data_IF_435252841308
#
_entry.id   IF_435252841308
#
_cell.length_a   1.000
_cell.length_b   1.000
_cell.length_c   1.000
_cell.angle_alpha   90.00
_cell.angle_beta   90.00
_cell.angle_gamma   90.00
#
_symmetry.space_group_name_H-M   'P 1'
#
loop_
_entity.id
_entity.type
_entity.pdbx_description
1 polymer ?
#
# COMPACT_ATOMS: atom_id res chain seq x y z
N UNK A 1 -70.07 27.00 4.46
CA UNK A 1 -70.13 25.90 3.74
C UNK A 1 -68.56 25.79 3.71
N UNK A 2 -68.14 24.46 4.33
CA UNK A 2 -66.31 24.54 4.81
C UNK A 2 -66.00 24.09 3.42
N UNK A 3 -65.14 24.25 2.57
CA UNK A 3 -64.39 23.47 2.19
C UNK A 3 -62.69 23.46 2.15
N UNK A 4 -62.29 22.22 3.58
CA UNK A 4 -61.35 21.58 3.49
C UNK A 4 -60.33 21.52 2.02
N UNK A 5 -59.04 22.25 1.82
CA UNK A 5 -57.74 21.87 1.14
C UNK A 5 -56.76 21.05 1.62
N UNK A 6 -56.87 19.80 1.93
CA UNK A 6 -55.78 19.55 2.24
C UNK A 6 -54.17 19.25 1.41
N UNK A 7 -53.36 19.71 2.09
CA UNK A 7 -52.21 19.99 1.33
C UNK A 7 -51.25 18.87 1.32
N UNK A 8 -50.97 18.02 0.54
CA UNK A 8 -50.02 16.56 0.60
C UNK A 8 -48.78 17.18 0.19
N UNK A 9 -48.03 17.47 1.48
CA UNK A 9 -46.79 17.38 1.86
C UNK A 9 -46.07 15.91 1.00
N UNK A 10 -45.64 16.05 -0.30
CA UNK A 10 -44.41 15.65 -0.79
C UNK A 10 -43.35 15.20 0.21
N UNK A 11 -43.64 13.84 1.18
CA UNK A 11 -41.80 13.55 1.49
C UNK A 11 -40.71 13.37 0.81
N UNK A 12 -39.96 14.00 0.43
CA UNK A 12 -38.73 14.29 -0.46
C UNK A 12 -37.45 12.96 0.17
N UNK A 13 -37.79 11.54 -0.28
CA UNK A 13 -37.27 10.83 -0.05
C UNK A 13 -35.44 11.27 -0.26
N UNK A 14 -34.71 11.13 0.85
CA UNK A 14 -33.55 11.45 0.48
C UNK A 14 -32.49 10.08 0.02
N UNK A 15 -31.41 10.56 -0.71
CA UNK A 15 -30.72 9.38 -1.53
C UNK A 15 -30.26 8.25 -0.60
N UNK A 16 -30.49 6.92 -0.51
CA UNK A 16 -29.83 6.17 0.35
C UNK A 16 -28.07 6.19 -0.14
N UNK A 17 -27.55 6.87 0.67
CA UNK A 17 -25.82 6.44 0.38
C UNK A 17 -25.93 5.14 -0.14
N UNK A 18 -25.54 5.11 -0.93
CA UNK A 18 -24.85 3.64 -2.00
C UNK A 18 -23.44 3.54 -1.32
N UNK A 19 -23.94 2.88 0.15
CA UNK A 19 -22.78 2.09 0.46
C UNK A 19 -22.36 0.75 -0.34
N UNK A 20 -21.00 1.00 -1.42
CA UNK A 20 -20.45 -0.41 -2.07
C UNK A 20 -19.81 -0.74 -0.66
N UNK A 21 -19.58 -1.73 -0.93
CA UNK A 21 -18.33 -2.57 0.93
C UNK A 21 -17.16 -1.98 0.34
N UNK A 22 -16.59 -1.22 0.90
CA UNK A 22 -15.21 -0.34 1.52
C UNK A 22 -14.70 -1.82 0.99
N UNK A 23 -14.03 -2.07 -0.25
CA UNK A 23 -13.09 -3.38 -0.35
C UNK A 23 -11.67 -3.75 0.26
N UNK A 24 -12.07 -4.74 1.40
CA UNK A 24 -11.24 -4.32 2.09
C UNK A 24 -9.59 -5.01 1.57
N UNK A 25 -8.62 -3.94 2.03
CA UNK A 25 -7.63 -4.06 0.94
C UNK A 25 -6.82 -4.45 2.07
N UNK A 26 -5.88 -6.17 1.98
CA UNK A 26 -4.79 -6.30 3.08
C UNK A 26 -3.77 -6.32 3.24
N UNK A 27 -2.99 -5.40 2.33
CA UNK A 27 -1.94 -5.55 1.46
C UNK A 27 -1.47 -4.85 0.55
N UNK A 28 -0.81 -3.33 0.94
CA UNK A 28 -0.80 -1.81 0.06
C UNK A 28 0.90 -1.99 -0.25
N UNK A 29 1.39 -2.55 -1.27
CA UNK A 29 2.90 -2.29 -1.57
C UNK A 29 3.10 -1.04 -2.43
N UNK A 30 4.06 -0.10 -1.57
CA UNK A 30 4.51 0.49 -2.44
C UNK A 30 5.94 1.21 -2.83
N UNK A 31 5.99 1.45 -4.20
CA UNK A 31 7.31 1.48 -4.81
C UNK A 31 7.77 2.61 -5.76
N UNK A 32 8.84 3.22 -6.04
CA UNK A 32 8.91 3.98 -7.03
C UNK A 32 10.31 3.36 -8.00
N UNK A 33 9.88 3.16 -9.23
CA UNK A 33 10.82 3.40 -10.35
C UNK A 33 11.17 4.17 -10.84
N UNK A 34 12.74 4.61 -10.86
CA UNK A 34 12.92 5.70 -11.68
C UNK A 34 13.38 4.98 -12.81
N UNK A 35 13.14 6.24 -13.97
CA UNK A 35 13.98 6.40 -15.35
C UNK A 35 14.73 7.57 -15.26
N UNK A 36 15.87 6.67 -15.84
CA UNK A 36 17.17 7.32 -15.72
C UNK A 36 17.52 8.19 -14.02
N UNK A 37 17.59 9.42 -14.25
CA UNK A 37 18.01 10.53 -13.15
C UNK A 37 17.01 11.44 -12.63
N UNK A 38 16.33 11.80 -13.53
CA UNK A 38 15.33 12.96 -13.27
C UNK A 38 13.74 12.69 -13.58
N UNK A 39 13.03 11.20 -13.54
CA UNK A 39 11.92 11.27 -13.20
C UNK A 39 11.24 9.90 -12.44
N UNK A 40 10.64 9.17 -11.91
CA UNK A 40 10.06 7.71 -11.59
C UNK A 40 8.48 7.79 -11.38
N UNK A 41 8.04 6.88 -11.15
CA UNK A 41 6.96 6.35 -11.16
C UNK A 41 6.07 5.80 -9.74
N UNK A 42 6.00 6.31 -8.62
CA UNK A 42 5.49 5.88 -7.44
C UNK A 42 4.34 5.57 -7.72
N UNK A 43 3.56 4.05 -6.78
CA UNK A 43 3.14 3.17 -7.15
C UNK A 43 2.46 2.94 -6.07
N UNK A 44 1.27 2.97 -5.41
CA UNK A 44 0.68 2.01 -4.23
C UNK A 44 -0.29 1.27 -5.35
N UNK A 45 -0.06 -0.51 -4.44
CA UNK A 45 -0.70 -1.39 -5.37
C UNK A 45 -1.34 -2.03 -4.30
N UNK A 46 -2.09 -2.53 -4.48
CA UNK A 46 -3.50 -3.07 -3.89
C UNK A 46 -3.06 -4.92 -3.88
N UNK A 47 -2.38 -5.58 -3.52
CA UNK A 47 -2.66 -7.16 -3.56
C UNK A 47 -3.59 -8.12 -3.71
N UNK A 48 -4.46 -7.45 -3.07
CA UNK A 48 -5.71 -8.43 -3.11
C UNK A 48 -6.62 -8.21 -4.12
N UNK A 49 -6.94 -6.86 -4.66
CA UNK A 49 -7.39 -6.85 -5.75
C UNK A 49 -6.80 -6.92 -7.18
N UNK A 50 -5.25 -6.97 -6.95
CA UNK A 50 -4.02 -6.55 -8.00
C UNK A 50 -4.05 -5.33 -8.69
N UNK A 51 -4.44 -4.26 -8.56
CA UNK A 51 -4.81 -3.00 -9.02
C UNK A 51 -3.83 -2.17 -8.58
N UNK A 52 -3.47 -1.03 -9.21
CA UNK A 52 -2.75 0.19 -8.67
C UNK A 52 -4.20 1.10 -8.41
N UNK A 53 -3.68 1.87 -7.28
CA UNK A 53 -4.87 2.41 -6.35
C UNK A 53 -4.45 3.94 -6.77
N UNK A 54 -3.17 4.01 -6.89
CA UNK A 54 -2.08 5.30 -7.00
C UNK A 54 -1.37 5.24 -8.15
N UNK A 55 -1.07 6.34 -8.86
CA UNK A 55 -0.09 6.02 -9.64
C UNK A 55 0.38 7.61 -10.19
N UNK A 56 1.49 8.01 -9.48
CA UNK A 56 2.22 8.97 -9.79
C UNK A 56 3.59 9.22 -10.84
N UNK A 57 3.26 10.50 -11.41
CA UNK A 57 5.10 10.60 -12.05
C UNK A 57 5.42 11.91 -10.98
N UNK A 58 6.64 11.60 -10.45
CA UNK A 58 7.54 12.29 -9.60
C UNK A 58 8.85 12.34 -9.85
N UNK A 59 9.65 13.59 -9.41
CA UNK A 59 10.44 13.69 -9.68
C UNK A 59 12.15 13.13 -8.60
N UNK A 60 11.56 13.55 -7.51
CA UNK A 60 12.08 12.48 -6.26
C UNK A 60 11.27 12.18 -5.28
N UNK A 61 11.59 11.00 -4.72
CA UNK A 61 10.64 10.14 -4.07
C UNK A 61 10.69 10.58 -2.46
N UNK A 62 9.90 11.15 -1.69
CA UNK A 62 9.64 11.73 -0.04
C UNK A 62 8.41 11.04 0.72
N UNK A 63 9.21 10.70 1.44
CA UNK A 63 7.99 10.30 2.78
C UNK A 63 6.92 11.25 2.58
N UNK A 64 6.77 12.73 2.32
CA UNK A 64 5.51 13.29 2.55
C UNK A 64 4.80 12.72 1.15
N UNK A 65 5.48 12.47 0.03
CA UNK A 65 4.26 11.84 -0.97
C UNK A 65 3.82 10.96 -0.86
N UNK A 66 4.37 9.72 0.04
CA UNK A 66 3.79 8.59 0.24
C UNK A 66 2.31 9.00 1.50
N UNK A 67 2.81 10.01 2.61
CA UNK A 67 1.24 10.60 3.14
C UNK A 67 0.61 11.12 3.02
N UNK A 68 1.06 11.88 1.52
CA UNK A 68 0.03 12.32 0.68
C UNK A 68 -0.96 11.24 -0.12
N UNK A 69 -0.26 10.32 -0.50
CA UNK A 69 -1.01 9.90 -1.20
C UNK A 69 -1.82 8.59 -0.87
N UNK A 70 -1.95 8.22 0.89
CA UNK A 70 -2.07 7.33 1.25
C UNK A 70 -3.70 8.43 2.39
N UNK A 71 -3.07 8.99 2.18
CA UNK A 71 -4.24 10.58 2.52
C UNK A 71 -5.49 10.57 1.69
N UNK A 72 -5.19 10.44 0.13
CA UNK A 72 -6.03 10.56 -0.24
C UNK A 72 -6.47 9.16 -0.85
N UNK A 73 -6.10 8.34 -0.59
CA UNK A 73 -6.59 7.07 -0.66
C UNK A 73 -8.09 7.10 0.02
N UNK A 74 -7.37 7.28 1.76
CA UNK A 74 -8.34 7.21 2.55
C UNK A 74 -9.59 8.52 2.72
N UNK A 75 -9.35 9.46 2.17
CA UNK A 75 -10.61 10.22 1.80
C UNK A 75 -11.47 9.34 0.44
N UNK A 76 -11.05 8.36 -0.21
CA UNK A 76 -11.86 8.13 -0.83
C UNK A 76 -12.38 6.76 -0.19
N UNK A 77 -12.13 6.69 0.88
CA UNK A 77 -12.74 5.26 2.09
C UNK A 77 -12.01 4.08 1.29
N UNK A 78 -11.08 4.47 1.07
CA UNK A 78 -9.60 3.18 0.84
C UNK A 78 -9.66 2.78 2.31
N UNK A 79 -9.05 1.56 3.19
CA UNK A 79 -9.32 1.08 4.25
C UNK A 79 -7.33 0.67 4.19
N UNK A 80 -6.65 1.39 5.21
CA UNK A 80 -5.58 0.80 4.60
C UNK A 80 -5.19 -0.54 5.91
N UNK A 81 -4.99 -1.60 5.35
CA UNK A 81 -5.11 -2.30 6.35
C UNK A 81 -3.24 -2.78 6.63
N UNK A 82 -2.24 -2.80 6.07
CA UNK A 82 -1.16 -2.33 6.43
C UNK A 82 -0.11 -1.79 5.08
N UNK A 83 0.92 -1.68 4.68
CA UNK A 83 2.03 -1.09 4.14
C UNK A 83 2.99 -2.05 3.79
N UNK A 84 3.27 -2.44 2.49
CA UNK A 84 5.03 -3.14 2.42
C UNK A 84 5.58 -2.14 1.66
N UNK A 85 6.81 -1.76 2.15
CA UNK A 85 7.66 -0.28 1.26
C UNK A 85 9.41 -1.30 0.87
N UNK A 86 10.28 -0.90 0.20
CA UNK A 86 11.06 -0.97 0.05
C UNK A 86 12.52 -0.67 1.94
N UNK A 87 11.79 -0.36 2.59
CA UNK A 87 12.71 0.30 3.43
C UNK A 87 13.42 1.38 3.67
N UNK A 88 13.10 2.40 2.90
CA UNK A 88 12.89 4.08 2.85
C UNK A 88 13.17 4.54 3.99
N UNK A 89 14.33 4.98 4.00
CA UNK A 89 15.06 5.83 5.51
C UNK A 89 13.22 6.56 6.19
N UNK A 90 12.79 6.54 7.30
CA UNK A 90 11.82 6.97 7.78
C UNK A 90 10.34 6.75 7.52
N UNK A 91 10.45 5.98 6.66
CA UNK A 91 9.34 5.86 6.14
C UNK A 91 8.31 4.70 7.00
N UNK A 92 9.24 3.63 7.58
CA UNK A 92 8.80 3.20 8.88
C UNK A 92 7.97 3.44 10.46
N UNK A 93 8.07 5.04 10.28
CA UNK A 93 7.66 5.88 11.34
C UNK A 93 6.61 6.98 11.04
N UNK A 94 6.32 6.95 9.59
CA UNK A 94 5.25 7.77 9.09
C UNK A 94 4.30 7.21 9.35
N UNK A 95 3.40 6.09 9.38
CA UNK A 95 2.11 5.50 9.76
C UNK A 95 1.98 5.40 10.62
N UNK A 96 1.66 5.96 12.15
CA UNK A 96 2.44 5.06 13.18
C UNK A 96 0.51 4.20 13.52
N UNK A 97 -0.58 4.67 12.68
CA UNK A 97 -1.81 4.10 13.00
C UNK A 97 -2.14 2.67 12.05
N UNK A 98 -0.81 2.09 11.31
CA UNK A 98 -0.87 1.20 10.33
C UNK A 98 0.43 0.50 10.28
N UNK A 99 0.54 -1.08 10.41
CA UNK A 99 1.67 -1.82 10.18
C UNK A 99 2.15 -1.87 9.17
N UNK A 100 3.46 -1.67 9.34
CA UNK A 100 4.52 -1.14 8.01
C UNK A 100 5.74 -2.61 8.13
N UNK A 101 5.74 -3.20 7.17
CA UNK A 101 6.64 -4.38 6.48
C UNK A 101 7.43 -4.41 5.35
N UNK A 102 8.45 -4.42 5.94
CA UNK A 102 9.88 -3.94 4.50
C UNK A 102 9.30 -5.31 3.73
N UNK A 103 9.24 -5.12 2.27
CA UNK A 103 9.51 -5.62 1.46
C UNK A 103 10.47 -7.22 1.56
N UNK A 104 9.92 -8.00 1.64
CA UNK A 104 10.72 -9.36 1.46
C UNK A 104 11.80 -9.39 0.19
N UNK A 105 11.58 -8.99 -0.59
CA UNK A 105 12.19 -9.37 -2.31
C UNK A 105 13.44 -8.04 -2.18
N UNK A 106 13.53 -6.90 -1.61
CA UNK A 106 14.47 -5.82 -0.89
C UNK A 106 15.19 -6.02 0.31
N UNK A 107 14.44 -6.76 0.93
CA UNK A 107 15.27 -7.18 2.12
C UNK A 107 16.27 -8.50 1.88
N UNK A 108 15.96 -9.10 0.65
CA UNK A 108 16.77 -10.45 0.22
C UNK A 108 17.49 -10.06 -0.32
N UNK A 109 17.59 -8.69 -1.46
CA UNK A 109 18.75 -7.74 -1.85
C UNK A 109 19.86 -6.86 -1.68
N UNK A 110 18.74 -7.14 -0.65
CA UNK A 110 20.09 -5.71 0.63
C UNK A 110 20.61 -7.34 0.91
N UNK A 111 20.39 -8.18 1.38
CA UNK A 111 20.96 -9.34 2.60
C UNK A 111 22.10 -9.80 1.23
N UNK A 112 21.78 -9.97 0.02
CA UNK A 112 22.43 -10.55 -1.29
C UNK A 112 23.86 -9.78 -1.71
N UNK A 113 23.38 -8.08 -1.71
CA UNK A 113 24.44 -7.36 -1.95
C UNK A 113 25.60 -7.18 -0.55
N UNK A 114 25.23 -7.28 0.22
CA UNK A 114 26.09 -7.70 1.54
C UNK A 114 27.20 -8.83 1.50
N UNK A 115 26.35 -10.22 1.44
CA UNK A 115 26.62 -11.30 1.25
C UNK A 115 27.63 -11.70 -0.04
N UNK A 116 27.40 -10.98 -1.07
CA UNK A 116 27.39 -11.36 -2.59
C UNK A 116 26.42 -12.24 -2.92
N UNK A 117 26.23 -12.83 -4.17
CA UNK A 117 25.63 -13.85 -4.93
C UNK A 117 25.87 -15.19 -4.49
N UNK A 118 27.47 -16.05 -4.13
CA UNK A 118 28.17 -17.35 -3.94
C UNK A 118 29.24 -16.92 -2.31
N UNK A 119 28.65 -16.88 -1.32
CA UNK A 119 29.56 -16.59 -0.37
C UNK A 119 30.08 -17.57 -0.04
N UNK A 120 31.41 -17.44 0.72
CA UNK A 120 32.43 -18.72 1.06
C UNK A 120 32.32 -18.89 2.07
N UNK A 121 32.12 -18.10 2.74
CA UNK A 121 32.43 -19.08 4.60
C UNK A 121 30.77 -19.01 4.72
N UNK A 122 30.70 -20.27 5.52
CA UNK A 122 29.45 -21.29 6.30
C UNK A 122 28.55 -19.88 6.86
N UNK A 123 28.90 -19.13 7.88
CA UNK A 123 28.30 -18.00 8.02
C UNK A 123 27.45 -17.15 7.14
N UNK A 124 28.13 -16.84 6.00
CA UNK A 124 27.16 -16.11 5.00
C UNK A 124 26.54 -16.87 4.21
N UNK A 125 27.08 -18.11 4.48
CA UNK A 125 25.67 -19.28 2.85
C UNK A 125 24.97 -19.54 4.19
N UNK A 126 24.90 -19.74 5.43
CA UNK A 126 23.31 -20.12 6.15
C UNK A 126 22.94 -18.86 6.46
N UNK A 127 23.42 -17.57 6.12
CA UNK A 127 22.64 -16.32 6.14
C UNK A 127 21.17 -15.88 5.23
N UNK A 128 22.72 -16.39 4.00
CA UNK A 128 21.61 -16.35 2.56
C UNK A 128 20.73 -17.24 2.29
N UNK A 129 20.64 -18.97 2.83
CA UNK A 129 19.76 -19.78 3.06
C UNK A 129 18.92 -19.01 3.20
N UNK A 130 18.84 -18.35 4.91
CA UNK A 130 17.88 -18.39 5.63
C UNK A 130 16.95 -16.91 4.92
N UNK A 131 17.97 -16.21 4.20
CA UNK A 131 17.03 -15.10 3.96
C UNK A 131 16.27 -15.45 2.10
N UNK A 132 16.58 -16.64 1.81
CA UNK A 132 15.86 -17.02 1.23
C UNK A 132 14.35 -18.06 1.20
N UNK A 133 14.40 -18.54 2.74
CA UNK A 133 13.09 -18.74 3.45
C UNK A 133 12.02 -17.57 3.82
N UNK A 134 12.45 -16.44 3.57
CA UNK A 134 11.59 -14.98 3.54
C UNK A 134 10.44 -15.52 2.40
N UNK A 135 10.78 -16.07 1.15
CA UNK A 135 9.76 -15.82 -0.02
C UNK A 135 8.73 -17.54 0.31
N UNK A 136 9.37 -18.32 0.97
CA UNK A 136 8.36 -19.23 1.18
C UNK A 136 7.31 -19.52 1.85
N UNK A 137 7.45 -17.81 3.28
CA UNK A 137 6.46 -17.47 4.22
C UNK A 137 5.45 -17.10 3.03
N UNK A 138 5.18 -17.16 1.93
CA UNK A 138 3.98 -16.34 1.54
C UNK A 138 2.87 -17.24 1.04
N UNK A 139 3.91 -18.49 0.65
CA UNK A 139 3.27 -19.17 0.27
C UNK A 139 1.67 -19.70 0.55
N UNK A 140 1.79 -20.02 1.67
CA UNK A 140 1.39 -20.41 3.00
C UNK A 140 -0.10 -20.13 3.00
N UNK A 141 -0.58 -18.55 3.07
CA UNK A 141 -1.86 -18.12 3.54
C UNK A 141 -2.73 -17.73 2.32
N UNK A 142 -3.97 -18.54 2.37
CA UNK A 142 -5.04 -18.92 2.08
C UNK A 142 -6.14 -17.88 2.93
#
# INVERSE_FOLDING_TARGET
RSTDAASKTSAATSPKPLHRPIARCHRHPMDTTYFGRQWGIMVLYDARSKRALTVMAIERETNALYTQAVAALREKGVVIQSIICDGKSGLLGVFPDVPIQMCQFHQIKIIVRHLTRKPKSPAAQALRALSLTLTETYSGGV
#
